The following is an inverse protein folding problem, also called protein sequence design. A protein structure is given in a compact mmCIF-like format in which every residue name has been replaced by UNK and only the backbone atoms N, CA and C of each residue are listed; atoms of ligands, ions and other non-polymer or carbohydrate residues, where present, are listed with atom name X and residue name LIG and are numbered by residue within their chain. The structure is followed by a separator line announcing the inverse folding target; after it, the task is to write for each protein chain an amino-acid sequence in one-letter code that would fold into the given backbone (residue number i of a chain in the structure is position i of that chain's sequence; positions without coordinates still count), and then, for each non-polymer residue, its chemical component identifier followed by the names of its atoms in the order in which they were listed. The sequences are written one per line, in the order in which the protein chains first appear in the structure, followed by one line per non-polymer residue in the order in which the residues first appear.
data_IF_480694425636
#
_entry.id   IF_480694425636
#
_cell.length_a   1.000
_cell.length_b   1.000
_cell.length_c   1.000
_cell.angle_alpha   90.00
_cell.angle_beta   90.00
_cell.angle_gamma   90.00
#
_symmetry.space_group_name_H-M   'P 1'
#
loop_
_entity.id
_entity.type
_entity.pdbx_description
1 polymer ?
#
# COMPACT_ATOMS: atom_id res chain seq x y z
N UNK A 1 43.81 13.17 22.48
CA UNK A 1 42.78 14.26 22.74
C UNK A 1 42.51 14.69 20.96
N UNK A 2 42.11 14.16 19.97
CA UNK A 2 41.94 14.72 18.50
C UNK A 2 40.26 14.51 18.41
N UNK A 3 39.55 15.88 18.54
CA UNK A 3 38.22 16.11 17.99
C UNK A 3 38.33 16.25 16.37
N UNK A 4 37.55 15.49 15.46
CA UNK A 4 37.76 15.29 14.42
C UNK A 4 35.88 16.06 14.16
N UNK A 5 35.60 17.14 13.94
CA UNK A 5 34.27 17.88 13.67
C UNK A 5 34.17 17.32 11.88
N UNK A 6 33.51 16.96 11.45
CA UNK A 6 32.69 16.32 10.38
C UNK A 6 31.45 17.61 9.84
N UNK A 7 31.57 18.35 9.44
CA UNK A 7 30.28 19.15 9.02
C UNK A 7 30.91 18.94 7.34
N UNK A 8 29.55 17.91 6.88
CA UNK A 8 28.95 17.42 6.08
C UNK A 8 27.68 18.30 5.36
N UNK A 9 27.84 19.46 5.02
CA UNK A 9 26.82 19.99 4.69
C UNK A 9 26.04 19.31 2.93
N UNK A 10 25.37 18.56 3.15
CA UNK A 10 24.64 17.70 1.96
C UNK A 10 24.21 18.99 1.27
N UNK A 11 25.00 19.28 0.11
CA UNK A 11 24.14 20.28 -0.78
C UNK A 11 23.17 19.69 -1.51
N UNK A 12 21.94 20.30 -1.83
CA UNK A 12 20.74 19.49 -3.08
C UNK A 12 21.58 19.34 -4.55
N UNK A 13 21.51 17.84 -5.18
CA UNK A 13 21.42 17.85 -6.29
C UNK A 13 20.39 18.18 -7.26
N UNK A 14 20.07 19.38 -8.04
CA UNK A 14 18.92 19.41 -9.07
C UNK A 14 19.01 18.06 -9.82
N UNK A 15 18.38 17.21 -8.85
CA UNK A 15 18.13 16.13 -10.02
C UNK A 15 16.56 16.19 -10.34
N UNK A 16 15.82 16.86 -11.09
CA UNK A 16 14.42 16.10 -11.51
C UNK A 16 13.96 14.80 -10.53
N UNK A 17 12.88 14.76 -9.71
CA UNK A 17 12.73 14.06 -8.47
C UNK A 17 11.83 12.78 -9.74
N UNK A 18 12.55 11.47 -10.41
CA UNK A 18 11.71 10.58 -10.46
C UNK A 18 10.99 9.81 -9.35
N UNK A 19 9.77 9.39 -9.47
CA UNK A 19 9.00 8.48 -9.15
C UNK A 19 10.17 7.21 -9.16
N UNK A 20 10.26 6.66 -8.10
CA UNK A 20 10.61 5.03 -8.02
C UNK A 20 9.62 4.21 -8.52
N UNK A 21 10.05 3.55 -9.86
CA UNK A 21 9.12 2.33 -10.17
C UNK A 21 9.99 1.07 -10.26
N UNK A 22 9.56 -0.02 -9.73
CA UNK A 22 10.50 -1.48 -9.88
C UNK A 22 9.00 -1.96 -11.00
N UNK A 23 9.66 -2.81 -11.92
CA UNK A 23 9.18 -3.82 -12.77
C UNK A 23 9.73 -5.52 -13.20
N UNK A 24 9.31 -6.35 -12.61
CA UNK A 24 9.63 -7.64 -12.95
C UNK A 24 8.71 -8.08 -14.49
N UNK A 25 9.47 -9.30 -14.90
CA UNK A 25 8.67 -9.78 -16.31
C UNK A 25 9.29 -11.54 -16.16
N UNK A 26 8.50 -12.41 -16.17
CA UNK A 26 8.82 -13.72 -16.47
C UNK A 26 7.55 -14.55 -17.10
N UNK A 27 8.17 -16.06 -17.16
CA UNK A 27 7.39 -17.27 -17.82
C UNK A 27 6.51 -17.62 -16.66
N UNK A 28 5.80 -18.46 -16.83
CA UNK A 28 5.29 -19.20 -15.35
C UNK A 28 6.16 -20.90 -15.35
N UNK A 29 5.93 -21.38 -14.07
CA UNK A 29 7.06 -22.32 -14.06
C UNK A 29 5.93 -23.93 -15.20
N UNK A 30 6.66 -24.91 -15.37
CA UNK A 30 5.75 -25.81 -16.27
C UNK A 30 5.18 -26.59 -15.43
N UNK A 31 3.90 -26.38 -15.07
CA UNK A 31 3.33 -27.60 -13.68
C UNK A 31 3.36 -28.92 -14.30
N UNK A 32 4.22 -29.44 -13.89
CA UNK A 32 4.41 -31.18 -13.92
C UNK A 32 3.08 -31.32 -12.90
N UNK A 33 2.27 -31.50 -13.32
CA UNK A 33 0.71 -32.42 -13.42
C UNK A 33 1.17 -33.48 -14.45
N UNK A 34 1.61 -34.74 -13.69
CA UNK A 34 1.68 -35.91 -14.02
C UNK A 34 0.85 -36.77 -13.91
N UNK A 35 -0.76 -36.56 -14.91
CA UNK A 35 -1.51 -37.24 -15.04
C UNK A 35 -1.23 -38.31 -16.25
N UNK A 36 -0.75 -39.03 -15.53
CA UNK A 36 -0.97 -41.02 -16.31
C UNK A 36 -2.26 -41.25 -17.20
N UNK A 37 -2.10 -41.19 -18.02
CA UNK A 37 -3.70 -41.19 -19.11
C UNK A 37 -2.61 -41.77 -20.78
N UNK A 38 -2.96 -42.40 -20.97
CA UNK A 38 -2.62 -42.93 -22.14
C UNK A 38 -3.01 -42.60 -23.51
N UNK A 39 -2.38 -42.73 -24.65
CA UNK A 39 -2.40 -42.99 -25.62
C UNK A 39 -3.24 -42.06 -26.60
N UNK A 40 -2.74 -41.31 -27.50
CA UNK A 40 -3.80 -40.67 -28.22
C UNK A 40 -3.51 -38.93 -28.70
N UNK A 41 -2.85 -39.15 -30.01
CA UNK A 41 -2.64 -38.04 -30.97
C UNK A 41 -1.86 -36.94 -30.84
N UNK A 42 -0.54 -37.03 -30.86
CA UNK A 42 0.23 -35.72 -30.53
C UNK A 42 -0.04 -34.40 -31.37
N UNK A 43 -1.11 -33.66 -31.80
CA UNK A 43 -1.61 -32.58 -32.23
C UNK A 43 -0.68 -31.15 -31.15
N UNK A 44 0.06 -30.89 -32.47
CA UNK A 44 0.75 -29.94 -32.27
C UNK A 44 -0.17 -28.41 -31.75
N UNK A 45 -0.09 -28.77 -30.36
CA UNK A 45 -0.68 -27.16 -29.34
C UNK A 45 1.14 -27.04 -28.60
N UNK A 46 1.48 -25.84 -29.25
CA UNK A 46 2.85 -25.24 -29.03
C UNK A 46 2.75 -24.88 -27.46
N UNK A 47 3.59 -25.12 -26.27
CA UNK A 47 4.37 -25.17 -25.38
C UNK A 47 4.08 -22.78 -25.59
N UNK A 48 2.60 -22.84 -25.63
CA UNK A 48 2.44 -21.35 -24.83
C UNK A 48 2.62 -21.08 -23.20
N UNK A 49 3.86 -20.98 -23.00
CA UNK A 49 4.33 -20.59 -21.59
C UNK A 49 3.40 -19.70 -21.39
N UNK A 50 2.87 -19.07 -20.16
CA UNK A 50 2.32 -17.88 -19.94
C UNK A 50 3.04 -16.98 -19.47
N UNK A 51 2.82 -15.92 -20.44
CA UNK A 51 4.28 -14.54 -19.52
C UNK A 51 3.80 -13.79 -18.49
N UNK A 52 4.09 -13.19 -17.49
CA UNK A 52 3.97 -12.24 -16.77
C UNK A 52 4.60 -11.26 -16.60
N UNK A 53 4.38 -9.96 -16.44
CA UNK A 53 4.51 -9.19 -16.24
C UNK A 53 3.63 -7.94 -14.90
N UNK A 54 4.73 -7.79 -13.78
CA UNK A 54 4.55 -6.73 -13.04
C UNK A 54 5.02 -5.34 -12.51
N UNK A 55 4.28 -4.39 -12.57
CA UNK A 55 4.59 -2.99 -12.33
C UNK A 55 4.25 -2.18 -10.78
N UNK A 56 5.29 -1.45 -10.41
CA UNK A 56 5.10 -1.19 -9.22
C UNK A 56 5.30 0.42 -9.42
N UNK A 57 4.52 1.28 -8.64
CA UNK A 57 5.08 2.33 -7.78
C UNK A 57 5.43 2.81 -6.59
N UNK A 58 6.33 3.41 -6.05
CA UNK A 58 6.03 3.99 -4.16
C UNK A 58 5.23 5.38 -4.23
N UNK A 59 5.03 5.45 -5.08
CA UNK A 59 4.40 7.26 -4.52
C UNK A 59 4.93 8.13 -5.60
N UNK A 60 4.85 9.37 -5.73
CA UNK A 60 5.62 10.31 -6.28
C UNK A 60 5.68 11.66 -5.29
N UNK A 61 6.82 11.78 -5.17
CA UNK A 61 6.90 13.24 -3.95
C UNK A 61 7.62 14.20 -5.28
N UNK A 62 7.65 15.37 -4.71
CA UNK A 62 7.86 16.30 -5.42
C UNK A 62 9.16 17.04 -4.03
N UNK A 63 10.13 17.37 -4.87
CA UNK A 63 11.23 18.09 -4.25
C UNK A 63 12.63 17.05 -3.97
N UNK A 64 13.67 17.28 -3.16
CA UNK A 64 14.87 16.54 -2.55
C UNK A 64 14.36 15.51 -2.04
N UNK A 65 14.20 14.42 -2.38
CA UNK A 65 14.45 12.83 -1.42
C UNK A 65 16.28 12.91 -1.55
N UNK A 66 16.49 12.09 0.22
CA UNK A 66 17.76 12.01 0.34
C UNK A 66 18.30 10.60 -0.17
N UNK A 67 19.47 10.58 -0.62
CA UNK A 67 19.85 9.33 -1.19
C UNK A 67 19.69 7.99 0.08
N UNK A 68 19.29 8.05 1.17
CA UNK A 68 19.33 6.86 1.92
C UNK A 68 17.49 6.59 1.36
N UNK A 69 16.62 7.68 1.76
CA UNK A 69 15.56 7.35 1.28
C UNK A 69 15.50 6.48 -0.22
N UNK A 70 15.97 6.98 -1.01
CA UNK A 70 15.77 6.51 -2.34
C UNK A 70 16.11 4.74 -2.41
N UNK A 71 17.11 4.68 -2.10
CA UNK A 71 17.78 3.37 -1.42
C UNK A 71 16.74 2.39 -0.87
N UNK A 72 16.06 3.46 0.24
CA UNK A 72 15.26 1.89 0.81
C UNK A 72 13.88 1.87 0.29
N UNK A 73 13.19 2.87 -0.68
CA UNK A 73 11.99 2.67 -1.41
C UNK A 73 12.45 1.61 -2.48
N UNK A 74 13.48 1.63 -3.02
CA UNK A 74 14.11 0.95 -4.20
C UNK A 74 13.87 -0.73 -3.15
N UNK A 75 14.90 -0.73 -2.80
CA UNK A 75 14.77 -1.94 -1.16
C UNK A 75 13.39 -2.37 -1.26
N UNK A 76 12.27 -2.05 -0.77
CA UNK A 76 10.73 -1.78 -0.44
C UNK A 76 10.30 -2.63 -1.85
N UNK A 77 10.15 -1.60 -2.98
CA UNK A 77 9.58 -2.37 -4.19
C UNK A 77 10.31 -3.66 -4.79
N UNK A 78 11.76 -3.52 -4.74
CA UNK A 78 12.44 -5.02 -5.51
C UNK A 78 11.77 -5.75 -4.47
N UNK A 79 11.91 -6.02 -3.00
CA UNK A 79 10.97 -7.00 -2.54
C UNK A 79 9.46 -7.33 -2.90
N UNK A 80 8.75 -5.91 -2.87
CA UNK A 80 7.54 -6.51 -3.57
C UNK A 80 7.26 -7.12 -4.65
N UNK A 81 8.12 -6.47 -5.29
CA UNK A 81 8.25 -7.04 -6.93
C UNK A 81 8.59 -8.76 -6.74
N UNK A 82 9.76 -8.97 -6.18
CA UNK A 82 9.99 -10.04 -5.87
C UNK A 82 9.25 -11.44 -5.41
N UNK A 83 8.15 -10.59 -4.05
CA UNK A 83 7.30 -11.51 -3.56
C UNK A 83 5.74 -12.14 -4.85
N UNK A 84 5.66 -10.84 -5.51
CA UNK A 84 4.62 -11.05 -6.57
C UNK A 84 4.96 -11.84 -7.54
N UNK A 85 6.38 -12.02 -8.22
CA UNK A 85 7.05 -12.42 -9.02
C UNK A 85 7.27 -14.07 -9.07
N UNK A 86 7.52 -14.32 -7.77
CA UNK A 86 7.49 -15.77 -6.83
C UNK A 86 5.59 -16.07 -6.97
N UNK A 87 4.99 -15.74 -6.80
CA UNK A 87 3.43 -16.05 -6.93
C UNK A 87 3.17 -16.70 -8.43
N UNK A 88 3.22 -15.12 -9.33
CA UNK A 88 2.78 -15.22 -10.35
C UNK A 88 3.86 -16.42 -11.24
N UNK A 89 4.62 -16.38 -11.09
CA UNK A 89 5.88 -17.38 -11.42
C UNK A 89 5.41 -18.91 -11.39
N UNK A 90 4.48 -19.09 -10.33
CA UNK A 90 3.71 -20.63 -9.42
C UNK A 90 2.62 -20.53 -10.19
N UNK A 91 1.70 -19.61 -11.04
CA UNK A 91 0.82 -19.97 -11.54
C UNK A 91 -0.58 -19.00 -10.18
N UNK A 92 -0.23 -17.87 -10.01
CA UNK A 92 -0.82 -17.73 -8.88
C UNK A 92 -2.11 -16.37 -9.76
N UNK A 93 -3.41 -16.56 -9.60
CA UNK A 93 -3.84 -15.37 -9.97
C UNK A 93 -3.18 -13.33 -9.78
N UNK A 94 -3.58 -12.64 -10.69
CA UNK A 94 -2.86 -11.44 -10.68
C UNK A 94 -3.47 -10.82 -9.56
N UNK A 95 -4.61 -11.12 -9.02
CA UNK A 95 -5.22 -10.25 -7.67
C UNK A 95 -4.47 -10.52 -6.57
N UNK A 96 -3.96 -12.06 -6.33
CA UNK A 96 -3.21 -12.73 -5.52
C UNK A 96 -2.02 -12.12 -5.17
N UNK A 97 -1.04 -11.90 -6.77
CA UNK A 97 -0.04 -11.50 -6.68
C UNK A 97 0.05 -9.81 -6.11
N UNK A 98 -0.83 -9.01 -6.95
CA UNK A 98 -0.67 -7.57 -6.46
C UNK A 98 -0.86 -7.75 -5.05
N UNK A 99 -2.03 -8.53 -4.09
CA UNK A 99 -2.27 -8.09 -2.69
C UNK A 99 -1.43 -8.63 -2.20
N UNK A 100 -0.46 -9.69 -2.40
CA UNK A 100 1.36 -9.91 -1.86
C UNK A 100 2.44 -8.81 -2.19
N UNK A 101 2.38 -7.75 -3.09
CA UNK A 101 3.35 -6.93 -3.19
C UNK A 101 3.04 -5.67 -2.61
N UNK A 102 1.62 -5.57 -2.60
CA UNK A 102 1.05 -4.21 -1.49
C UNK A 102 0.98 -4.23 -0.34
N UNK A 103 1.05 -5.56 0.13
CA UNK A 103 0.91 -5.64 1.83
C UNK A 103 2.56 -5.09 2.01
N UNK A 104 3.62 -5.82 1.26
CA UNK A 104 5.15 -6.02 1.16
C UNK A 104 5.31 -4.09 1.55
N UNK A 105 4.34 -3.49 0.58
CA UNK A 105 4.70 -2.18 0.79
C UNK A 105 3.86 -1.54 2.25
N UNK A 106 2.90 -2.17 2.79
CA UNK A 106 2.04 -1.20 3.22
C UNK A 106 2.81 -2.02 4.45
N UNK A 107 3.12 -3.12 4.88
CA UNK A 107 4.15 -3.69 6.03
C UNK A 107 5.99 -2.58 6.58
N UNK A 108 5.62 -1.91 5.19
CA UNK A 108 7.04 -1.02 5.48
C UNK A 108 6.82 0.72 5.56
N UNK A 109 7.34 0.65 6.99
CA UNK A 109 7.30 1.96 7.08
C UNK A 109 8.12 3.39 6.29
N UNK A 110 8.87 3.04 5.25
CA UNK A 110 9.06 3.91 4.81
C UNK A 110 7.94 4.73 3.69
N UNK A 111 7.02 3.58 3.04
CA UNK A 111 6.22 3.96 2.19
C UNK A 111 4.71 4.72 2.97
N UNK A 112 3.77 5.48 2.55
CA UNK A 112 2.69 6.05 2.51
C UNK A 112 1.62 5.40 2.73
N UNK A 113 1.43 4.10 3.05
CA UNK A 113 0.43 3.08 2.64
C UNK A 113 0.46 2.20 4.35
N UNK A 114 -0.49 1.62 4.59
CA UNK A 114 -0.19 1.29 5.99
C UNK A 114 0.66 1.76 7.40
N UNK A 115 1.47 0.43 7.58
CA UNK A 115 2.13 1.23 8.33
C UNK A 115 3.49 2.29 8.09
N UNK A 116 3.31 3.21 8.54
CA UNK A 116 4.18 4.22 8.55
C UNK A 116 3.42 5.56 7.03
N UNK A 117 2.55 5.30 7.22
CA UNK A 117 1.17 6.36 6.81
C UNK A 117 1.44 7.08 7.58
N UNK A 118 1.19 9.04 6.68
CA UNK A 118 0.86 10.00 7.34
C UNK A 118 -0.11 10.01 8.33
N UNK A 119 -0.42 10.65 9.02
CA UNK A 119 -1.21 11.27 10.48
C UNK A 119 -2.81 11.86 10.11
N UNK A 120 -3.63 11.84 9.99
CA UNK A 120 -4.50 12.88 10.12
C UNK A 120 -4.07 14.06 11.09
N UNK A 121 -4.97 15.18 10.92
CA UNK A 121 -4.57 16.20 11.70
C UNK A 121 -5.05 15.86 13.09
N UNK A 122 -5.92 14.84 13.50
CA UNK A 122 -5.72 14.81 15.01
C UNK A 122 -4.50 13.53 15.74
N UNK A 123 -3.52 13.37 14.52
CA UNK A 123 -2.37 12.14 15.23
C UNK A 123 -2.72 10.82 14.88
N UNK A 124 -3.47 10.54 14.24
CA UNK A 124 -3.32 9.06 13.81
C UNK A 124 -3.65 9.06 12.43
N UNK A 125 -4.06 7.58 12.19
CA UNK A 125 -4.19 6.82 10.51
C UNK A 125 -4.96 6.63 10.43
N UNK A 126 -5.82 6.84 8.98
CA UNK A 126 -6.73 6.65 8.56
C UNK A 126 -6.41 5.50 7.41
N UNK A 127 -6.67 4.72 6.61
CA UNK A 127 -5.87 4.21 5.33
C UNK A 127 -7.17 4.03 4.19
N UNK A 128 -6.95 4.30 2.78
CA UNK A 128 -7.85 3.74 1.37
C UNK A 128 -6.71 3.17 1.02
N UNK A 129 -7.48 2.05 0.40
CA UNK A 129 -7.03 1.20 -0.63
C UNK A 129 -8.32 0.33 -1.10
N UNK A 130 -7.90 -0.24 -2.05
CA UNK A 130 -8.86 -0.44 -3.34
C UNK A 130 -7.98 -1.60 -4.75
N UNK A 131 -9.12 -2.43 -5.00
CA UNK A 131 -8.82 -3.39 -6.18
C UNK A 131 -9.15 -3.76 -7.00
N UNK A 132 -9.04 -3.60 -8.32
CA UNK A 132 -10.02 -4.15 -9.51
C UNK A 132 -9.48 -5.18 -10.10
N UNK A 133 -10.24 -6.68 -10.26
CA UNK A 133 -10.07 -7.66 -11.45
C UNK A 133 -10.60 -7.71 -12.07
N UNK A 134 -9.87 -7.59 -13.23
CA UNK A 134 -10.25 -7.58 -15.02
C UNK A 134 -10.73 -8.40 -15.67
N UNK A 135 -10.55 -9.34 -14.88
CA UNK A 135 -11.42 -10.68 -16.02
C UNK A 135 -12.84 -10.64 -15.69
N UNK A 136 -13.40 -10.63 -14.47
CA UNK A 136 -14.74 -10.49 -13.96
C UNK A 136 -15.21 -9.55 -14.07
N UNK A 137 -14.84 -8.40 -13.55
CA UNK A 137 -14.93 -6.85 -13.36
C UNK A 137 -15.24 -6.80 -11.69
N UNK A 138 -14.40 -7.73 -11.02
CA UNK A 138 -14.58 -7.22 -9.30
C UNK A 138 -14.37 -6.28 -9.06
N UNK A 139 -14.50 -5.60 -8.04
CA UNK A 139 -13.72 -4.16 -7.29
C UNK A 139 -14.33 -4.55 -6.16
N UNK A 140 -13.30 -3.75 -5.02
CA UNK A 140 -13.18 -3.97 -3.76
C UNK A 140 -12.69 -2.85 -3.25
N UNK A 141 -12.83 -2.49 -2.49
CA UNK A 141 -12.01 -1.44 -1.17
C UNK A 141 -12.29 -0.40 0.38
N UNK A 142 -11.69 -0.55 0.40
CA UNK A 142 -11.97 0.18 1.95
C UNK A 142 -11.19 2.00 1.75
N UNK A 143 -11.93 2.60 2.53
CA UNK A 143 -11.58 3.82 2.76
C UNK A 143 -11.87 4.86 3.88
N UNK A 144 -11.13 5.86 4.57
CA UNK A 144 -10.65 6.10 5.88
C UNK A 144 -10.76 5.66 7.38
N UNK A 145 -10.23 4.04 6.71
CA UNK A 145 -10.22 3.14 7.55
C UNK A 145 -9.27 2.97 8.69
N UNK A 146 -9.46 3.14 9.86
CA UNK A 146 -8.74 3.07 10.67
C UNK A 146 -8.05 1.52 11.29
N UNK A 147 -7.37 1.09 11.34
CA UNK A 147 -6.32 0.26 12.30
C UNK A 147 -6.54 -1.16 11.63
N UNK A 148 -7.07 -1.34 10.67
CA UNK A 148 -6.77 -2.48 9.48
C UNK A 148 -5.80 -2.42 9.19
N UNK A 149 -4.71 -4.12 9.68
CA UNK A 149 -3.51 -4.28 9.28
C UNK A 149 -2.81 -3.93 7.69
N UNK A 150 -3.63 -4.91 6.47
CA UNK A 150 -3.47 -4.55 5.46
C UNK A 150 -4.56 -3.95 4.96
N UNK A 151 -4.61 -2.87 4.55
CA UNK A 151 -6.26 -2.44 3.75
C UNK A 151 -6.48 -2.81 2.20
N UNK A 152 -5.48 -3.18 1.50
CA UNK A 152 -5.25 -4.08 0.13
C UNK A 152 -6.44 -5.19 0.75
N UNK A 153 -5.84 -6.19 1.99
CA UNK A 153 -6.12 -7.74 1.98
C UNK A 153 -7.74 -7.34 2.04
N UNK A 154 -8.13 -6.04 3.60
CA UNK A 154 -9.51 -5.85 3.21
C UNK A 154 -10.27 -5.73 1.74
N UNK A 155 -9.44 -4.47 0.69
CA UNK A 155 -9.99 -4.11 -0.47
C UNK A 155 -10.19 -5.96 -1.28
N UNK A 156 -9.19 -6.75 -1.24
CA UNK A 156 -9.76 -8.22 -1.88
C UNK A 156 -10.64 -9.18 -1.37
N UNK A 157 -11.08 -8.93 0.23
CA UNK A 157 -11.68 -10.13 0.64
C UNK A 157 -13.07 -9.13 0.06
N UNK A 158 -13.16 -8.23 0.15
CA UNK A 158 -14.80 -7.05 0.15
C UNK A 158 -15.27 -7.40 -1.42
N UNK A 159 -13.80 -7.38 -2.14
CA UNK A 159 -13.90 -7.83 -3.74
C UNK A 159 -14.30 -9.63 -3.88
N UNK A 160 -14.22 -10.26 -3.46
CA UNK A 160 -14.39 -11.62 -2.91
C UNK A 160 -15.92 -11.92 -2.48
N UNK A 161 -16.19 -10.93 -1.08
CA UNK A 161 -17.56 -11.08 -1.26
C UNK A 161 -18.25 -10.83 -1.78
N UNK A 162 -18.11 -9.68 -2.62
CA UNK A 162 -18.94 -8.86 -3.90
C UNK A 162 -19.35 -9.99 -4.50
N UNK A 163 -18.49 -10.77 -5.14
CA UNK A 163 -18.42 -11.62 -6.18
C UNK A 163 -18.90 -12.63 -5.98
N UNK A 164 -19.17 -12.94 -4.73
CA UNK A 164 -19.91 -14.17 -4.03
C UNK A 164 -21.42 -14.48 -4.33
N UNK A 165 -22.05 -13.50 -4.93
CA UNK A 165 -23.52 -13.38 -5.13
C UNK A 165 -24.30 -12.67 -4.56
N UNK A 166 -25.50 -13.08 -4.23
CA UNK A 166 -26.34 -12.44 -3.20
C UNK A 166 -26.34 -13.30 -2.08
N UNK A 167 -26.28 -12.34 -0.78
CA UNK A 167 -26.37 -12.89 0.76
C UNK A 167 -27.61 -13.27 0.73
N UNK A 168 -27.87 -13.70 2.47
CA UNK A 168 -28.85 -13.69 3.04
C UNK A 168 -29.99 -13.26 2.61
N UNK A 169 -31.48 -13.56 2.52
CA UNK A 169 -32.43 -12.49 2.17
C UNK A 169 -32.41 -11.71 0.94
N UNK A 170 -31.35 -11.77 0.18
CA UNK A 170 -31.52 -11.73 -1.29
C UNK A 170 -30.61 -10.02 -1.31
N UNK A 171 -29.97 -9.80 -0.14
CA UNK A 171 -29.28 -8.59 0.01
C UNK A 171 -27.48 -8.81 -1.27
N UNK A 172 -27.36 -7.62 -1.84
CA UNK A 172 -26.24 -7.43 -2.97
C UNK A 172 -25.34 -7.14 -1.60
N UNK A 173 -23.86 -7.57 -1.52
CA UNK A 173 -23.09 -7.05 -0.79
C UNK A 173 -22.56 -6.21 -0.95
N UNK A 174 -21.70 -5.30 -0.27
CA UNK A 174 -21.01 -3.87 -0.51
C UNK A 174 -19.66 -4.23 -1.25
N UNK A 175 -19.23 -3.42 -2.12
CA UNK A 175 -18.31 -3.21 -2.87
C UNK A 175 -16.84 -2.29 -2.67
N UNK A 176 -17.41 -1.10 -1.58
CA UNK A 176 -16.54 0.04 -0.69
C UNK A 176 -17.35 -0.42 0.55
N UNK A 177 -16.59 -0.13 1.57
CA UNK A 177 -16.29 0.16 3.10
C UNK A 177 -15.35 1.22 3.68
N UNK A 178 -16.72 1.89 4.34
CA UNK A 178 -15.47 3.09 4.91
C UNK A 178 -15.29 3.19 6.60
N UNK A 179 -14.30 4.18 7.23
CA UNK A 179 -14.08 4.10 8.85
C UNK A 179 -14.37 3.25 9.37
N UNK A 180 -15.29 2.86 10.54
CA UNK A 180 -15.26 2.20 11.46
C UNK A 180 -16.03 0.83 11.07
N UNK A 181 -17.10 1.54 10.37
CA UNK A 181 -17.67 0.14 9.42
C UNK A 181 -16.42 -0.80 8.65
N UNK A 182 -16.07 -0.13 8.22
CA UNK A 182 -14.97 -0.85 7.24
C UNK A 182 -14.24 -1.97 8.25
N UNK A 183 -13.94 -1.44 9.42
CA UNK A 183 -12.84 -2.16 10.39
C UNK A 183 -13.75 -2.89 11.08
N UNK A 184 -14.89 -2.91 11.45
CA UNK A 184 -15.99 -4.21 12.24
C UNK A 184 -16.53 -5.01 11.44
N UNK A 185 -16.12 -4.79 10.21
CA UNK A 185 -16.03 -5.88 8.70
C UNK A 185 -14.77 -6.27 8.79
N UNK A 186 -14.11 -6.21 8.80
CA UNK A 186 -12.58 -6.74 9.18
C UNK A 186 -12.56 -7.52 10.24
N UNK A 187 -12.76 -6.87 11.23
CA UNK A 187 -12.81 -7.88 12.62
C UNK A 187 -14.01 -9.13 12.23
N UNK A 188 -15.07 -9.43 11.95
CA UNK A 188 -16.02 -10.11 11.32
C UNK A 188 -15.42 -11.47 10.75
N UNK A 189 -14.81 -10.71 9.84
CA UNK A 189 -13.97 -11.54 8.77
C UNK A 189 -12.69 -12.27 9.29
N UNK A 190 -12.65 -12.07 10.55
CA UNK A 190 -11.17 -12.36 11.07
C UNK A 190 -9.99 -12.11 10.74
N UNK A 191 -9.77 -10.92 10.08
CA UNK A 191 -8.91 -9.65 9.42
C UNK A 191 -8.16 -9.16 10.84
N UNK A 192 -6.85 -9.21 10.83
CA UNK A 192 -6.00 -8.25 11.60
C UNK A 192 -6.30 -6.92 11.33
N UNK A 193 -6.61 -6.77 12.73
CA UNK A 193 -7.10 -5.10 13.25
C UNK A 193 -6.33 -5.14 14.58
N UNK A 194 -5.75 -3.87 14.65
CA UNK A 194 -5.09 -3.34 15.44
C UNK A 194 -5.97 -3.06 17.10
N UNK A 195 -6.10 -4.01 17.81
CA UNK A 195 -7.19 -3.78 19.20
C UNK A 195 -7.21 -2.63 19.61
N UNK A 196 -7.27 -2.76 20.69
CA UNK A 196 -7.35 -1.51 21.62
C UNK A 196 -6.42 -0.44 21.59
N UNK A 197 -5.36 -0.34 20.79
CA UNK A 197 -4.71 0.82 20.00
C UNK A 197 -4.35 1.20 18.95
N UNK A 198 -5.98 1.09 17.97
CA UNK A 198 -5.95 1.05 16.89
C UNK A 198 -5.35 2.12 16.25
N UNK A 199 -5.13 3.68 17.21
CA UNK A 199 -4.68 5.06 16.86
C UNK A 199 -3.42 5.19 16.64
N UNK A 200 -2.51 4.44 17.47
CA UNK A 200 -1.18 4.45 17.17
C UNK A 200 -0.84 2.92 16.34
N UNK A 201 -1.60 2.45 16.01
CA UNK A 201 -1.31 1.10 15.33
C UNK A 201 -0.48 0.77 13.99
N UNK A 202 -0.81 2.29 13.03
CA UNK A 202 0.05 2.68 11.61
C UNK A 202 1.12 3.49 11.93
N UNK A 203 1.23 4.05 13.26
CA UNK A 203 2.33 4.81 13.34
C UNK A 203 3.83 4.71 13.86
N UNK A 204 3.99 4.41 12.73
CA UNK A 204 6.20 4.90 12.51
C UNK A 204 6.41 6.28 13.12
N UNK A 205 7.76 5.61 13.88
CA UNK A 205 8.77 7.11 14.02
C UNK A 205 8.86 8.06 13.53
N UNK A 206 8.72 8.48 12.31
CA UNK A 206 9.36 8.70 11.58
C UNK A 206 8.01 9.68 10.74
N UNK A 207 6.75 8.82 10.98
CA UNK A 207 5.29 9.51 10.40
C UNK A 207 5.35 10.52 11.57
N UNK A 208 5.16 10.04 13.22
CA UNK A 208 5.31 10.51 14.24
C UNK A 208 5.98 11.86 13.99
N UNK A 209 7.41 11.51 13.80
CA UNK A 209 7.85 13.14 13.88
C UNK A 209 8.23 14.04 12.60
N UNK A 210 7.28 13.30 11.35
CA UNK A 210 7.09 14.51 10.46
C UNK A 210 5.67 15.08 10.84
N UNK A 211 4.89 14.61 11.15
CA UNK A 211 3.50 15.20 11.67
C UNK A 211 3.72 16.11 12.52
N UNK A 212 4.23 16.07 14.04
CA UNK A 212 4.97 16.64 14.86
C UNK A 212 5.54 18.15 14.37
N UNK A 213 6.21 18.19 13.34
CA UNK A 213 6.94 18.77 12.68
C UNK A 213 5.56 20.19 12.15
N UNK A 214 5.16 19.30 11.33
CA UNK A 214 4.09 20.35 10.38
C UNK A 214 2.94 20.43 11.52
N UNK A 215 2.30 19.86 12.24
CA UNK A 215 1.63 20.52 13.43
C UNK A 215 1.85 21.70 13.98
N UNK A 216 3.11 21.77 14.55
CA UNK A 216 4.06 22.93 15.28
C UNK A 216 4.01 24.05 14.12
N UNK A 217 4.16 23.55 13.12
CA UNK A 217 4.33 25.27 12.02
C UNK A 217 2.86 25.30 11.85
N UNK A 218 1.43 24.79 11.49
CA UNK A 218 0.35 25.06 11.58
C UNK A 218 -0.31 25.28 12.60
N UNK A 219 0.02 25.13 13.84
CA UNK A 219 0.04 25.89 15.34
C UNK A 219 0.43 27.64 15.17
N UNK A 220 1.73 27.60 14.62
CA UNK A 220 2.48 28.97 14.95
C UNK A 220 1.43 29.59 13.93
N UNK A 221 1.29 29.21 12.43
CA UNK A 221 0.46 29.59 11.02
C UNK A 221 -0.64 30.29 12.03
N UNK A 222 -2.18 29.57 12.70
CA UNK A 222 -2.96 29.65 13.42
C UNK A 222 -3.04 30.53 14.68
N UNK A 223 -1.85 31.11 15.22
CA UNK A 223 -1.44 31.74 15.97
C UNK A 223 -1.68 33.77 15.50
N UNK A 224 -0.46 33.64 14.36
CA UNK A 224 -0.49 34.52 13.81
C UNK A 224 -1.78 34.90 13.08
N UNK A 225 -1.97 34.42 12.27
CA UNK A 225 -3.38 34.64 11.74
C UNK A 225 -4.58 35.26 12.55
N UNK A 226 -4.82 34.53 13.96
CA UNK A 226 -5.86 35.20 14.72
C UNK A 226 -5.16 36.53 15.44
N UNK A 227 -4.00 36.74 15.77
CA UNK A 227 -3.28 38.47 16.17
C UNK A 227 -3.68 38.83 14.86
N UNK A 228 -4.02 38.92 13.29
CA UNK A 228 -3.81 39.61 12.65
C UNK A 228 -5.27 39.85 12.42
N UNK A 229 -6.24 39.08 12.67
CA UNK A 229 -7.99 39.37 12.59
C UNK A 229 -8.16 40.09 13.49
N UNK A 230 -7.63 39.98 14.80
CA UNK A 230 -7.91 40.93 16.08
C UNK A 230 -6.93 41.97 15.72
N UNK A 231 -6.05 42.43 15.41
CA UNK A 231 -5.50 43.81 15.25
C UNK A 231 -6.26 44.49 13.86
N UNK A 232 -7.03 43.89 12.98
CA UNK A 232 -7.95 44.60 11.47
C UNK A 232 -9.27 44.37 12.80
N UNK A 233 -9.57 43.93 13.54
CA UNK A 233 -11.09 44.86 14.52
C UNK A 233 -10.95 45.77 15.10
N UNK A 234 -9.58 45.73 15.67
CA UNK A 234 -9.17 46.91 16.59
C UNK A 234 -9.35 48.55 15.27
N UNK A 235 -9.15 48.05 14.36
CA UNK A 235 -9.06 49.37 13.36
C UNK A 235 -10.22 49.75 12.89
#
# INVERSE_FOLDING_TARGET
TEQGRSTDEDKPTEGGGRTPMVVCLGEERNGSKAETASGGEKKADLDRRAHWFIALHGGAAQGYMSQRHVIQYQKSLSTACSRAAVLLRNGSDAVEAVKEAIKVLEDDHCTNAGYGSNLNIDGFVECDASVMEGRLGGFGAVGAAPGIKNPIVAAVEIMKDASSGLKELGRVPPIFLVGEGARAWCERKGLEVGGKDEKHFHVSKEALNRWKNYRGRLDEYMRIFRDEQKLRLEQ
#
